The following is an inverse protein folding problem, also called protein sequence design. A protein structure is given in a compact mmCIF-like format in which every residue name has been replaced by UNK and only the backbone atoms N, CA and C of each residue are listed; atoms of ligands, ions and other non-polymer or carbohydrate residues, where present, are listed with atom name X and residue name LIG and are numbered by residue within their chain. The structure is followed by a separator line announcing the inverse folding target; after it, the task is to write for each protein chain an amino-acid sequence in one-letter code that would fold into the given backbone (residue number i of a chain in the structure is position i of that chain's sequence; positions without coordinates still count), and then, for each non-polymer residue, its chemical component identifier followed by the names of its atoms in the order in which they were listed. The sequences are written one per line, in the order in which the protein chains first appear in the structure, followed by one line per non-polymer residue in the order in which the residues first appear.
data_IF_881963610531
#
_entry.id   IF_881963610531
#
_cell.length_a   1.000
_cell.length_b   1.000
_cell.length_c   1.000
_cell.angle_alpha   90.00
_cell.angle_beta   90.00
_cell.angle_gamma   90.00
#
_symmetry.space_group_name_H-M   'P 1'
#
loop_
_entity.id
_entity.type
_entity.pdbx_description
1 polymer ?
#
# COMPACT_ATOMS: atom_id res chain seq x y z
N UNK A 1 8.56 32.98 -5.24
CA UNK A 1 8.49 32.69 -3.42
C UNK A 1 9.17 31.44 -3.43
N UNK A 2 9.41 30.90 -2.16
CA UNK A 2 10.47 30.29 -1.72
C UNK A 2 10.03 29.08 -0.35
N UNK A 3 9.42 28.23 -0.91
CA UNK A 3 8.80 27.02 -0.11
C UNK A 3 9.58 26.70 0.93
N UNK A 4 9.45 25.95 2.63
CA UNK A 4 10.27 25.24 3.40
C UNK A 4 10.30 23.67 2.53
N UNK A 5 9.13 23.35 2.10
CA UNK A 5 9.05 22.17 1.71
C UNK A 5 7.99 21.85 0.27
N UNK A 6 8.79 21.29 -0.68
CA UNK A 6 8.49 21.04 -2.03
C UNK A 6 8.10 19.25 -1.43
N UNK A 7 6.62 18.96 -1.80
CA UNK A 7 6.13 17.51 -1.94
C UNK A 7 5.52 17.37 -3.43
N UNK A 8 6.89 16.28 -4.33
CA UNK A 8 6.47 15.76 -5.30
C UNK A 8 5.68 14.67 -4.92
N UNK A 9 4.45 14.45 -5.59
CA UNK A 9 3.45 13.47 -5.71
C UNK A 9 2.14 13.99 -4.84
N UNK A 10 1.07 13.83 -5.16
CA UNK A 10 -0.47 13.80 -5.02
C UNK A 10 -1.06 12.62 -4.09
N UNK A 11 -0.46 11.65 -4.56
CA UNK A 11 -1.11 10.42 -3.54
C UNK A 11 -0.84 10.04 -2.24
N UNK A 12 -1.93 9.49 -1.50
CA UNK A 12 -1.96 9.71 -0.22
C UNK A 12 -0.26 9.63 1.10
N UNK A 13 0.50 9.37 0.84
CA UNK A 13 1.52 9.65 1.26
C UNK A 13 2.07 11.41 0.75
N UNK A 14 1.95 12.06 0.00
CA UNK A 14 2.38 13.37 -0.60
C UNK A 14 1.12 14.46 0.09
N UNK A 15 -0.12 14.24 0.19
CA UNK A 15 -0.85 14.96 0.62
C UNK A 15 -1.20 14.91 1.84
N UNK A 16 -0.66 13.91 2.84
CA UNK A 16 -0.81 13.74 4.50
C UNK A 16 0.59 14.58 4.79
N UNK A 17 1.84 14.21 3.72
CA UNK A 17 2.71 14.56 4.27
C UNK A 17 2.65 16.54 4.52
N UNK A 18 2.17 17.05 2.86
CA UNK A 18 1.48 18.48 2.70
C UNK A 18 0.85 18.80 3.93
N UNK A 19 -0.05 18.40 4.25
CA UNK A 19 -0.93 18.94 5.25
C UNK A 19 -0.45 18.87 6.65
N UNK A 20 0.34 17.38 7.24
CA UNK A 20 1.32 18.00 7.92
C UNK A 20 2.40 18.75 8.84
N UNK A 21 3.11 19.21 7.20
CA UNK A 21 3.95 20.66 7.15
C UNK A 21 2.81 21.69 7.58
N UNK A 22 2.21 22.10 6.48
CA UNK A 22 1.05 23.29 6.85
C UNK A 22 0.66 22.93 8.20
N UNK A 23 -0.52 22.32 8.71
CA UNK A 23 -0.25 22.12 10.21
C UNK A 23 0.47 22.87 11.63
N UNK A 24 1.74 22.35 10.96
CA UNK A 24 3.22 22.94 11.90
C UNK A 24 3.55 24.08 11.64
N UNK A 25 2.41 25.24 10.60
CA UNK A 25 3.12 26.16 10.57
C UNK A 25 4.09 26.30 9.14
N UNK A 26 4.49 25.23 8.38
CA UNK A 26 5.22 25.30 7.33
C UNK A 26 4.51 25.82 6.17
N UNK A 27 5.56 25.92 5.17
CA UNK A 27 4.78 26.75 3.79
C UNK A 27 5.53 25.22 2.88
N UNK A 28 4.32 25.26 2.06
CA UNK A 28 4.68 23.67 1.47
C UNK A 28 3.88 24.01 -0.11
N UNK A 29 4.27 24.06 -1.32
CA UNK A 29 3.83 23.30 -2.42
C UNK A 29 3.69 21.80 -2.36
N UNK A 30 2.35 21.52 -3.16
CA UNK A 30 2.21 19.80 -3.37
C UNK A 30 2.13 19.44 -5.01
N UNK A 31 3.28 19.28 -5.50
CA UNK A 31 3.23 19.01 -6.97
C UNK A 31 2.99 17.93 -7.54
N UNK A 32 1.63 17.38 -8.37
CA UNK A 32 1.25 16.51 -8.66
C UNK A 32 0.97 16.95 -10.16
N UNK A 33 0.93 15.67 -11.19
CA UNK A 33 0.45 15.36 -12.58
C UNK A 33 -0.65 15.66 -12.18
N UNK A 34 -1.58 15.14 -11.55
CA UNK A 34 -3.11 14.81 -11.82
C UNK A 34 -3.55 14.02 -12.67
N UNK A 35 -4.98 13.88 -12.74
CA UNK A 35 -5.19 13.25 -13.90
C UNK A 35 -5.04 11.30 -14.48
N UNK A 36 -4.18 11.17 -13.26
CA UNK A 36 -3.98 9.69 -13.27
C UNK A 36 -5.02 8.77 -11.70
N UNK A 37 -5.57 8.03 -11.81
CA UNK A 37 -6.18 6.87 -11.08
C UNK A 37 -4.77 5.98 -10.48
N UNK A 38 -4.60 5.79 -9.68
CA UNK A 38 -3.64 4.73 -9.04
C UNK A 38 -4.34 3.38 -9.26
N UNK A 39 -3.72 2.03 -9.76
CA UNK A 39 -4.20 1.17 -9.65
C UNK A 39 -3.83 0.75 -7.94
N UNK A 40 -5.37 0.13 -7.84
CA UNK A 40 -5.12 -0.66 -6.22
C UNK A 40 -6.56 -1.44 -6.16
N UNK A 41 -6.35 -2.17 -5.15
CA UNK A 41 -7.48 -2.95 -4.43
C UNK A 41 -8.31 -2.46 -3.38
N UNK A 42 -8.10 -1.13 -2.90
CA UNK A 42 -8.93 -0.59 -2.20
C UNK A 42 -8.63 -0.51 -0.61
N UNK A 43 -8.70 -1.75 -0.49
CA UNK A 43 -8.58 -2.21 0.85
C UNK A 43 -8.15 -0.91 1.69
N UNK A 44 -8.57 -0.45 3.04
CA UNK A 44 -8.39 0.53 4.03
C UNK A 44 -8.54 -0.43 5.43
N UNK A 45 -8.08 -0.72 6.46
CA UNK A 45 -8.27 -1.13 7.80
C UNK A 45 -9.02 -0.11 8.79
N UNK A 46 -9.92 -0.36 9.53
CA UNK A 46 -10.17 0.66 10.91
C UNK A 46 -9.54 1.35 11.09
N UNK A 47 -8.08 1.44 11.16
CA UNK A 47 -6.90 1.97 11.76
C UNK A 47 -6.86 3.00 11.58
N UNK A 48 -6.43 3.08 9.65
CA UNK A 48 -6.77 3.96 8.91
C UNK A 48 -7.25 5.10 8.99
N UNK A 49 -9.24 4.47 8.49
CA UNK A 49 -10.14 5.33 8.97
C UNK A 49 -10.31 6.33 10.22
N UNK A 50 -9.84 5.41 11.33
CA UNK A 50 -9.59 6.47 12.80
C UNK A 50 -8.40 7.07 12.61
N UNK A 51 -7.22 6.59 12.28
CA UNK A 51 -5.79 7.80 12.44
C UNK A 51 -5.85 8.77 11.72
N UNK A 52 -6.80 8.99 9.97
CA UNK A 52 -6.62 10.12 9.34
C UNK A 52 -8.30 10.42 9.08
N UNK A 53 -8.72 9.90 10.20
CA UNK A 53 -10.62 10.77 10.30
C UNK A 53 -10.79 10.73 8.46
N UNK A 54 -11.20 9.66 8.23
CA UNK A 54 -11.44 9.45 6.85
C UNK A 54 -12.80 9.13 7.02
N UNK A 55 -13.78 10.35 6.12
CA UNK A 55 -15.04 10.61 5.95
C UNK A 55 -15.74 8.99 5.94
N UNK A 56 -17.10 8.43 6.13
CA UNK A 56 -17.63 7.13 6.19
C UNK A 56 -18.17 7.05 4.51
N UNK A 57 -18.59 8.54 3.81
CA UNK A 57 -18.93 8.08 2.46
C UNK A 57 -17.67 8.32 1.69
N UNK A 58 -16.23 8.39 2.05
CA UNK A 58 -15.40 7.67 1.32
C UNK A 58 -15.41 6.03 1.57
N UNK A 59 -16.20 5.45 1.59
CA UNK A 59 -15.69 3.56 2.10
C UNK A 59 -16.98 3.39 1.02
N UNK A 60 -16.94 2.90 -0.20
CA UNK A 60 -17.91 2.59 -0.89
C UNK A 60 -18.38 0.38 -0.86
N UNK A 61 -17.70 0.08 0.20
CA UNK A 61 -17.97 -1.27 0.40
C UNK A 61 -17.36 -1.52 1.95
N UNK A 62 -18.09 -2.30 2.72
CA UNK A 62 -17.66 -2.89 3.93
C UNK A 62 -17.49 -4.21 3.85
N UNK A 63 -16.30 -4.94 3.46
CA UNK A 63 -16.01 -6.34 3.93
C UNK A 63 -16.01 -6.78 5.27
N UNK A 64 -16.80 -7.51 5.18
CA UNK A 64 -16.78 -7.99 7.19
C UNK A 64 -16.26 -9.30 7.42
N UNK A 65 -15.60 -9.81 5.90
CA UNK A 65 -14.95 -11.17 5.95
C UNK A 65 -14.08 -11.23 4.70
N UNK A 66 -13.14 -12.75 5.07
CA UNK A 66 -12.32 -12.90 3.98
C UNK A 66 -12.64 -14.44 3.56
N UNK A 67 -12.88 -15.03 2.08
CA UNK A 67 -12.94 -16.47 2.00
C UNK A 67 -11.58 -16.51 0.83
N UNK A 68 -11.06 -17.12 1.30
CA UNK A 68 -9.57 -17.76 1.06
C UNK A 68 -8.90 -18.89 0.29
N UNK A 69 -9.12 -19.09 -0.57
CA UNK A 69 -9.00 -20.48 -1.92
C UNK A 69 -7.85 -20.94 -2.03
N UNK A 70 -7.98 -22.63 -1.53
CA UNK A 70 -6.66 -22.74 -1.56
C UNK A 70 -6.68 -23.52 -2.92
N UNK A 71 -5.08 -23.98 -3.59
CA UNK A 71 -4.76 -25.06 -4.62
C UNK A 71 -5.57 -25.70 -5.11
N UNK A 72 -6.17 -26.48 -4.32
CA UNK A 72 -7.20 -27.85 -4.64
C UNK A 72 -8.52 -27.46 -4.66
N UNK A 73 -9.06 -25.94 -4.47
CA UNK A 73 -10.00 -25.46 -4.74
C UNK A 73 -10.68 -25.18 -2.92
N UNK A 74 -10.11 -26.07 -2.24
CA UNK A 74 -10.27 -26.16 -0.64
C UNK A 74 -10.98 -24.41 -0.30
N UNK A 75 -11.83 -23.97 0.38
CA UNK A 75 -11.60 -22.66 0.62
C UNK A 75 -12.14 -22.70 2.36
N UNK A 76 -11.80 -21.61 2.95
CA UNK A 76 -11.31 -21.47 4.42
C UNK A 76 -12.06 -19.85 4.56
N UNK A 77 -13.49 -20.00 5.16
CA UNK A 77 -14.05 -18.29 5.55
C UNK A 77 -13.17 -18.11 6.68
N UNK A 78 -12.88 -16.89 6.87
CA UNK A 78 -11.85 -15.57 7.52
C UNK A 78 -13.57 -14.32 8.20
N UNK A 79 -14.23 -14.88 8.75
CA UNK A 79 -15.50 -13.92 9.38
C UNK A 79 -14.37 -12.81 10.14
N UNK A 80 -14.46 -11.28 10.03
CA UNK A 80 -14.51 -10.38 10.99
C UNK A 80 -15.28 -10.34 11.87
N UNK A 81 -15.08 -10.67 12.85
CA UNK A 81 -15.92 -10.48 14.45
C UNK A 81 -16.89 -8.86 14.43
N UNK A 82 -18.28 -9.33 15.37
CA UNK A 82 -18.75 -8.25 15.44
C UNK A 82 -18.58 -6.75 15.63
N UNK A 83 -19.54 -6.28 14.15
CA UNK A 83 -18.93 -4.72 14.23
C UNK A 83 -18.10 -4.44 13.54
N UNK A 84 -16.72 -5.00 12.71
CA UNK A 84 -15.61 -4.95 12.42
C UNK A 84 -16.33 -4.76 10.64
N UNK A 85 -14.92 -4.48 10.36
CA UNK A 85 -15.21 -4.42 8.64
C UNK A 85 -13.85 -3.94 7.94
N UNK A 86 -13.16 -4.48 7.17
CA UNK A 86 -12.56 -3.66 6.05
C UNK A 86 -13.04 -2.86 4.93
N UNK A 87 -12.73 -1.48 4.98
CA UNK A 87 -13.26 -0.51 4.26
C UNK A 87 -12.34 -0.64 2.67
N UNK A 88 -13.62 -0.21 2.03
CA UNK A 88 -13.10 -0.11 0.32
C UNK A 88 -13.16 1.27 -0.59
N UNK A 89 -11.76 1.77 -0.73
CA UNK A 89 -12.17 3.31 -1.54
C UNK A 89 -11.68 2.86 -2.84
N UNK A 90 -12.26 3.58 -3.25
CA UNK A 90 -12.09 4.72 -4.51
C UNK A 90 -10.89 5.63 -4.86
N UNK A 91 -9.77 4.86 -5.37
CA UNK A 91 -8.52 5.79 -5.79
C UNK A 91 -8.93 7.69 -6.02
N UNK A 92 -9.97 7.92 -7.08
CA UNK A 92 -9.81 8.78 -7.72
C UNK A 92 -10.48 9.62 -6.74
N UNK A 93 -11.42 9.25 -5.82
CA UNK A 93 -12.13 10.07 -5.04
C UNK A 93 -11.05 10.62 -3.67
N UNK A 94 -10.54 8.97 -3.26
CA UNK A 94 -9.98 8.84 -2.23
C UNK A 94 -8.79 9.83 -2.00
N UNK A 95 -8.39 9.65 -3.00
CA UNK A 95 -6.92 10.71 -3.31
C UNK A 95 -7.19 12.10 -3.52
N UNK A 96 -7.96 12.51 -4.39
CA UNK A 96 -8.61 13.34 -4.59
C UNK A 96 -9.26 14.11 -3.05
N UNK A 97 -9.57 13.29 -2.05
CA UNK A 97 -10.12 14.16 -0.66
C UNK A 97 -8.55 14.41 0.16
N UNK A 98 -8.03 13.64 0.23
CA UNK A 98 -6.37 13.86 0.62
C UNK A 98 -5.88 15.12 0.10
N UNK A 99 -5.77 15.44 -1.34
CA UNK A 99 -5.20 16.68 -1.56
C UNK A 99 -6.27 17.58 -1.61
N UNK A 100 -7.65 17.72 -1.28
CA UNK A 100 -8.28 18.69 -1.36
C UNK A 100 -7.93 19.63 0.23
N UNK A 101 -8.28 18.58 1.30
CA UNK A 101 -7.77 18.24 2.85
C UNK A 101 -6.57 18.85 2.96
N UNK A 102 -5.43 18.96 2.20
CA UNK A 102 -4.34 19.51 2.41
C UNK A 102 -3.90 21.23 1.73
N UNK A 103 -4.89 21.37 0.69
CA UNK A 103 -4.98 22.62 0.46
C UNK A 103 -5.91 23.40 1.32
N UNK A 104 -6.97 23.11 1.38
CA UNK A 104 -7.90 23.47 3.19
C UNK A 104 -7.17 23.97 3.91
N UNK A 105 -5.87 23.24 4.28
CA UNK A 105 -5.09 23.52 5.30
C UNK A 105 -4.20 24.17 5.15
N UNK A 106 -3.72 24.65 3.71
CA UNK A 106 -2.99 25.68 3.13
C UNK A 106 -1.75 25.35 2.31
N UNK A 107 -1.63 23.66 2.08
CA UNK A 107 -1.15 23.70 0.82
C UNK A 107 -1.08 24.07 -0.68
N UNK A 108 -0.04 24.58 -1.15
CA UNK A 108 -0.29 24.77 -2.09
C UNK A 108 0.34 24.10 -3.36
N UNK A 109 -1.37 23.81 -4.45
CA UNK A 109 -1.45 22.92 -5.01
C UNK A 109 -0.87 22.92 -6.16
N UNK A 110 0.32 22.94 -7.26
CA UNK A 110 0.77 22.87 -8.34
C UNK A 110 0.66 21.66 -9.18
N UNK A 111 -0.14 22.37 -10.30
CA UNK A 111 -0.28 20.66 -11.40
C UNK A 111 0.94 20.71 -11.90
N UNK A 112 1.89 19.83 -12.22
CA UNK A 112 2.80 19.83 -13.15
C UNK A 112 3.75 18.28 -13.20
N UNK A 113 4.33 17.81 -14.05
CA UNK A 113 5.38 16.22 -13.51
C UNK A 113 6.43 17.36 -13.03
N UNK A 114 7.11 16.46 -12.15
CA UNK A 114 8.46 16.34 -11.81
C UNK A 114 9.43 16.61 -12.90
N UNK A 115 10.74 16.94 -12.95
CA UNK A 115 11.70 16.68 -13.89
C UNK A 115 12.96 16.77 -13.31
N UNK A 116 13.62 17.03 -12.59
CA UNK A 116 14.61 17.00 -11.64
C UNK A 116 15.03 18.27 -10.72
N UNK A 117 16.07 17.84 -9.78
CA UNK A 117 16.16 19.09 -8.98
C UNK A 117 17.66 19.47 -9.01
N UNK A 118 18.02 20.77 -8.77
CA UNK A 118 19.17 21.17 -8.94
C UNK A 118 19.17 22.29 -7.75
N UNK A 119 20.97 22.87 -7.51
CA UNK A 119 21.40 22.91 -6.23
C UNK A 119 22.55 24.45 -6.51
N UNK A 120 22.10 25.09 -7.71
CA UNK A 120 23.41 26.28 -8.01
C UNK A 120 22.96 27.53 -7.50
N UNK A 121 21.71 27.71 -6.64
CA UNK A 121 20.84 28.55 -6.27
C UNK A 121 20.20 28.52 -5.17
N UNK A 122 20.07 27.46 -4.34
CA UNK A 122 19.60 26.96 -3.19
C UNK A 122 18.78 25.66 -4.18
N UNK A 123 18.30 24.54 -3.35
CA UNK A 123 17.67 23.78 -3.32
C UNK A 123 16.04 24.44 -4.94
N UNK A 124 16.16 23.81 -5.53
CA UNK A 124 15.14 23.76 -6.73
C UNK A 124 14.37 23.02 -7.61
N UNK A 125 13.06 22.33 -7.48
CA UNK A 125 12.32 21.88 -8.13
C UNK A 125 11.70 21.61 -9.48
N UNK A 126 12.13 21.45 -10.55
CA UNK A 126 11.81 21.93 -11.94
C UNK A 126 10.60 20.74 -12.29
N UNK A 127 9.92 21.10 -12.54
CA UNK A 127 8.38 20.62 -13.42
C UNK A 127 7.97 20.70 -14.52
N UNK A 128 7.37 20.03 -15.14
CA UNK A 128 6.42 20.48 -16.20
C UNK A 128 5.69 21.12 -15.90
N UNK A 129 5.38 21.78 -16.41
CA UNK A 129 3.55 22.72 -16.06
C UNK A 129 2.76 22.90 -17.27
N UNK A 130 1.83 23.46 -17.17
CA UNK A 130 0.88 23.70 -18.49
C UNK A 130 1.12 24.63 -19.65
N UNK A 131 2.32 25.80 -19.05
CA UNK A 131 3.01 26.76 -19.94
C UNK A 131 4.38 26.15 -20.26
N UNK A 132 5.24 25.10 -19.87
CA UNK A 132 6.58 24.76 -20.39
C UNK A 132 7.31 24.43 -18.83
N UNK A 133 8.63 24.41 -19.22
CA UNK A 133 9.33 24.29 -17.79
C UNK A 133 9.52 25.06 -16.89
N UNK A 134 9.00 25.21 -15.66
CA UNK A 134 8.65 25.59 -14.31
C UNK A 134 9.84 25.50 -13.39
N UNK A 135 9.68 25.93 -12.03
CA UNK A 135 10.65 25.64 -11.32
C UNK A 135 9.85 25.70 -9.64
N UNK A 136 10.21 24.98 -8.66
CA UNK A 136 9.85 26.05 -7.30
C UNK A 136 11.14 26.04 -6.55
N UNK A 137 11.49 26.75 -5.77
CA UNK A 137 12.64 27.02 -5.04
C UNK A 137 12.09 27.13 -3.47
N UNK A 138 13.01 25.60 -2.80
CA UNK A 138 12.48 25.19 -1.90
C UNK A 138 13.83 24.73 -0.59
N UNK A 139 13.56 24.26 0.60
CA UNK A 139 14.14 24.65 1.42
C UNK A 139 14.53 22.55 1.17
N UNK A 140 13.72 22.06 1.60
CA UNK A 140 13.75 20.41 1.07
C UNK A 140 12.60 20.12 0.03
N UNK A 141 12.94 18.92 -0.40
CA UNK A 141 11.93 18.03 -1.03
C UNK A 141 11.53 16.76 -0.30
N UNK A 142 10.14 16.36 -0.13
CA UNK A 142 9.52 15.10 -0.15
C UNK A 142 9.39 14.20 -1.21
N UNK A 143 9.99 13.60 -1.93
CA UNK A 143 9.70 12.81 -3.03
C UNK A 143 8.86 11.38 -2.31
N UNK A 144 6.96 11.68 -2.82
CA UNK A 144 6.10 10.83 -2.51
C UNK A 144 5.20 10.50 -4.38
N UNK A 145 6.58 10.24 -5.27
CA UNK A 145 5.79 10.30 -6.38
C UNK A 145 5.86 8.50 -6.84
N UNK A 146 5.46 7.78 -5.87
CA UNK A 146 5.35 7.04 -6.15
C UNK A 146 5.65 5.63 -6.36
N UNK A 147 5.77 4.44 -6.69
CA UNK A 147 6.12 3.22 -7.10
C UNK A 147 7.20 2.99 -8.55
N UNK A 148 7.33 4.60 -9.19
CA UNK A 148 8.50 4.21 -9.95
C UNK A 148 9.10 6.01 -9.77
N UNK A 149 9.12 6.17 -8.55
CA UNK A 149 9.75 7.29 -8.33
C UNK A 149 11.05 7.98 -9.02
N UNK A 150 10.39 9.01 -9.69
CA UNK A 150 12.04 10.02 -10.40
C UNK A 150 12.91 10.50 -9.15
N UNK A 151 12.27 10.66 -8.48
CA UNK A 151 12.78 11.54 -7.15
C UNK A 151 13.99 10.48 -6.44
N UNK A 152 13.24 9.48 -5.91
CA UNK A 152 14.11 8.30 -5.58
C UNK A 152 14.89 8.27 -6.72
N UNK A 153 15.25 7.84 -7.76
CA UNK A 153 16.07 6.82 -8.78
C UNK A 153 17.05 8.07 -8.95
N UNK A 154 16.68 9.55 -8.88
CA UNK A 154 17.70 10.72 -8.79
C UNK A 154 18.47 11.10 -7.87
N UNK A 155 17.99 10.91 -6.44
CA UNK A 155 18.47 11.64 -5.49
C UNK A 155 19.11 10.38 -4.18
N UNK A 156 18.08 9.20 -4.45
CA UNK A 156 18.49 7.93 -3.46
C UNK A 156 19.22 6.90 -4.10
N UNK A 157 20.67 6.68 -3.73
CA UNK A 157 20.89 5.59 -4.33
C UNK A 157 20.34 4.10 -4.03
N UNK A 158 20.31 4.23 -3.10
CA UNK A 158 19.52 2.52 -2.31
C UNK A 158 18.49 2.33 -3.25
N UNK A 159 17.41 3.21 -3.76
CA UNK A 159 15.77 3.56 -4.39
C UNK A 159 16.74 2.77 -6.18
N UNK A 160 17.27 2.80 -6.78
CA UNK A 160 17.49 2.25 -8.24
C UNK A 160 17.23 1.34 -8.85
N UNK A 161 17.22 0.34 -7.32
CA UNK A 161 17.20 -0.91 -7.56
C UNK A 161 16.30 -1.48 -7.01
N UNK A 162 14.80 -1.16 -7.74
CA UNK A 162 13.60 -1.70 -6.25
C UNK A 162 13.45 -2.72 -6.90
N UNK A 163 12.81 -3.72 -5.84
CA UNK A 163 12.07 -5.14 -5.66
C UNK A 163 10.67 -4.92 -5.87
N UNK A 164 10.01 -5.15 -7.01
CA UNK A 164 9.03 -5.19 -7.50
C UNK A 164 8.20 -6.73 -7.15
N UNK A 165 6.66 -6.46 -6.84
CA UNK A 165 5.50 -7.42 -7.30
C UNK A 165 4.69 -6.66 -8.38
N UNK A 166 4.61 -6.72 -9.71
CA UNK A 166 3.82 -6.20 -10.57
C UNK A 166 2.49 -6.89 -10.55
N UNK A 167 1.47 -5.96 -10.24
CA UNK A 167 -0.20 -6.23 -10.37
C UNK A 167 -0.54 -5.72 -11.30
N UNK A 168 -1.60 -6.97 -11.91
CA UNK A 168 -3.09 -5.95 -12.79
C UNK A 168 -4.41 -6.52 -12.20
N UNK A 169 -5.08 -5.87 -12.38
CA UNK A 169 -6.57 -5.88 -12.17
C UNK A 169 -7.26 -5.45 -13.45
N UNK A 170 -8.50 -5.98 -13.15
CA UNK A 170 -9.96 -4.87 -13.67
C UNK A 170 -10.76 -4.68 -12.72
N UNK A 171 -11.89 -3.73 -13.19
CA UNK A 171 -12.39 -3.42 -12.59
C UNK A 171 -13.75 -3.72 -13.18
N UNK A 172 -14.80 -4.68 -12.71
CA UNK A 172 -15.75 -4.76 -13.43
C UNK A 172 -17.22 -4.45 -12.92
N UNK A 173 -18.17 -4.71 -13.71
CA UNK A 173 -19.47 -4.62 -12.84
C UNK A 173 -19.76 -5.72 -12.21
N UNK A 174 -20.34 -5.27 -10.71
CA UNK A 174 -20.96 -6.64 -10.12
C UNK A 174 -21.91 -7.04 -10.63
N UNK A 175 -22.26 -8.20 -10.48
CA UNK A 175 -23.60 -9.06 -10.79
C UNK A 175 -24.60 -8.72 -9.58
N UNK A 176 -25.83 -8.25 -9.87
CA UNK A 176 -27.11 -7.58 -8.72
C UNK A 176 -27.17 -8.97 -7.91
N UNK A 177 -26.74 -10.30 -8.23
CA UNK A 177 -27.23 -11.39 -7.64
C UNK A 177 -26.05 -12.77 -7.66
N UNK A 178 -25.71 -13.31 -6.69
CA UNK A 178 -24.60 -13.82 -6.36
C UNK A 178 -23.40 -13.57 -6.25
N UNK A 179 -23.17 -12.50 -6.34
CA UNK A 179 -21.83 -11.70 -5.81
C UNK A 179 -21.69 -11.07 -4.59
N UNK A 180 -21.06 -11.86 -3.35
CA UNK A 180 -21.08 -11.45 -2.07
C UNK A 180 -20.25 -9.84 -1.57
N UNK A 181 -21.12 -8.88 -1.65
CA UNK A 181 -20.46 -7.36 -1.52
C UNK A 181 -20.15 -6.95 -0.61
N UNK A 182 -19.71 -7.90 0.65
CA UNK A 182 -19.39 -7.91 2.01
C UNK A 182 -17.82 -8.69 2.50
N UNK A 183 -17.81 -9.44 1.34
CA UNK A 183 -16.49 -9.97 1.08
C UNK A 183 -15.10 -9.97 0.15
N UNK A 184 -13.98 -10.45 0.90
CA UNK A 184 -12.97 -10.24 0.23
C UNK A 184 -12.84 -11.58 -0.02
N UNK A 185 -12.43 -11.92 -1.51
CA UNK A 185 -12.21 -13.37 -1.78
C UNK A 185 -10.74 -13.15 -2.47
N UNK A 186 -9.81 -14.05 -1.70
CA UNK A 186 -8.24 -14.15 -1.92
C UNK A 186 -8.05 -15.93 -2.37
N UNK A 187 -7.02 -15.60 -3.82
CA UNK A 187 -6.70 -17.43 -4.06
C UNK A 187 -5.21 -17.24 -4.01
N UNK A 188 -4.77 -17.98 -3.22
CA UNK A 188 -3.66 -18.89 -3.20
C UNK A 188 -3.31 -19.99 -4.11
N UNK A 189 -3.51 -19.83 -5.50
CA UNK A 189 -3.15 -21.06 -6.74
C UNK A 189 -2.16 -20.30 -7.02
N UNK A 190 -1.41 -21.26 -8.14
CA UNK A 190 -0.02 -20.61 -8.64
C UNK A 190 -0.55 -20.47 -10.45
N UNK A 191 -1.66 -21.16 -10.43
CA UNK A 191 -1.91 -20.71 -11.38
C UNK A 191 -3.03 -18.98 -11.73
N UNK A 192 -2.89 -18.65 -10.68
CA UNK A 192 -3.36 -17.40 -9.99
C UNK A 192 -1.96 -16.66 -10.07
N UNK A 193 -1.13 -17.02 -9.18
CA UNK A 193 0.02 -16.16 -9.29
C UNK A 193 1.10 -17.14 -8.56
N UNK A 194 1.85 -17.24 -8.81
CA UNK A 194 3.30 -18.07 -8.62
C UNK A 194 3.93 -17.75 -7.18
N UNK A 195 3.91 -16.43 -6.71
CA UNK A 195 4.54 -15.91 -6.02
C UNK A 195 4.29 -14.25 -4.93
N UNK A 196 2.42 -14.79 -4.89
CA UNK A 196 1.88 -13.34 -4.49
C UNK A 196 0.24 -14.12 -4.49
N UNK A 197 -0.78 -13.77 -4.73
CA UNK A 197 -2.00 -14.45 -5.08
C UNK A 197 -3.08 -12.92 -5.33
N UNK A 198 -4.20 -13.60 -5.68
CA UNK A 198 -4.84 -13.30 -6.57
C UNK A 198 -6.06 -12.54 -5.51
N UNK A 199 -7.43 -11.98 -5.83
CA UNK A 199 -7.91 -11.19 -5.66
C UNK A 199 -9.77 -10.70 -5.80
N UNK A 200 -10.45 -11.02 -5.25
CA UNK A 200 -11.78 -10.55 -6.01
C UNK A 200 -12.29 -9.84 -4.46
N UNK A 201 -12.36 -8.17 -4.51
CA UNK A 201 -12.78 -7.34 -3.80
C UNK A 201 -13.88 -6.43 -3.80
N UNK A 202 -15.34 -6.58 -3.57
CA UNK A 202 -16.38 -5.65 -3.50
C UNK A 202 -16.29 -3.85 -3.62
N UNK A 203 -16.29 -3.12 -4.62
CA UNK A 203 -16.81 -2.25 -4.63
C UNK A 203 -17.88 -1.14 -4.99
N UNK A 204 -18.69 -1.53 -3.86
CA UNK A 204 -20.49 -0.96 -3.95
C UNK A 204 -21.15 -2.25 -5.38
N UNK A 205 -21.29 -1.41 -6.27
CA UNK A 205 -21.94 -1.98 -7.78
C UNK A 205 -20.35 -2.28 -8.69
N UNK A 206 -19.16 -1.91 -8.31
CA UNK A 206 -18.42 -2.77 -8.70
C UNK A 206 -17.92 -3.79 -8.28
N UNK A 207 -16.53 -4.55 -9.00
CA UNK A 207 -15.08 -5.22 -7.80
C UNK A 207 -13.77 -5.03 -8.77
N UNK A 208 -13.06 -5.38 -7.87
CA UNK A 208 -11.73 -5.43 -8.21
C UNK A 208 -11.50 -6.99 -8.31
N UNK A 209 -10.91 -6.87 -9.62
CA UNK A 209 -10.60 -8.22 -9.89
C UNK A 209 -9.32 -8.26 -10.34
N UNK A 210 -8.55 -8.83 -9.34
CA UNK A 210 -6.34 -9.20 -9.63
C UNK A 210 -5.81 -10.18 -9.54
N UNK A 211 -4.49 -9.61 -9.98
CA UNK A 211 -3.23 -10.82 -9.30
C UNK A 211 -2.05 -10.18 -9.29
N UNK A 212 -1.04 -10.45 -8.63
CA UNK A 212 0.24 -10.04 -8.62
C UNK A 212 1.73 -11.43 -8.64
N UNK A 213 2.65 -10.94 -9.49
CA UNK A 213 3.77 -11.82 -9.39
C UNK A 213 5.13 -11.11 -9.63
N UNK A 214 5.96 -11.35 -8.23
CA UNK A 214 7.79 -11.05 -9.11
C UNK A 214 8.27 -11.46 -10.40
N UNK A 215 8.05 -12.76 -10.74
CA UNK A 215 8.31 -14.04 -11.18
C UNK A 215 8.33 -12.77 -13.27
N UNK A 216 8.66 -12.69 -13.41
CA UNK A 216 9.38 -11.80 -14.61
C UNK A 216 8.42 -13.11 -15.90
N UNK A 217 8.04 -12.17 -17.00
CA UNK A 217 6.98 -13.21 -18.36
C UNK A 217 6.00 -13.84 -17.67
N UNK A 218 5.49 -13.90 -16.05
CA UNK A 218 4.38 -14.04 -15.83
C UNK A 218 2.94 -13.55 -16.39
N UNK A 219 2.27 -14.13 -17.38
CA UNK A 219 1.54 -13.79 -17.87
C UNK A 219 -0.03 -13.22 -17.10
N UNK A 220 -0.22 -12.39 -16.57
CA UNK A 220 -1.04 -11.43 -15.35
C UNK A 220 -2.40 -11.35 -15.74
N UNK A 221 -2.37 -10.97 -16.90
CA UNK A 221 -3.90 -11.03 -17.73
C UNK A 221 -4.39 -12.17 -18.13
N UNK A 222 -4.09 -12.95 -18.58
CA UNK A 222 -4.74 -14.48 -18.57
C UNK A 222 -4.79 -14.90 -17.33
N UNK A 223 -3.80 -15.13 -16.27
CA UNK A 223 -4.53 -15.15 -14.38
C UNK A 223 -5.79 -14.51 -13.96
N UNK A 224 -5.28 -13.22 -14.49
CA UNK A 224 -7.15 -12.17 -14.24
C UNK A 224 -8.21 -12.90 -15.04
N UNK A 225 -8.10 -13.05 -16.37
CA UNK A 225 -9.08 -13.88 -17.02
C UNK A 225 -9.55 -15.03 -16.37
N UNK A 226 -8.56 -15.93 -16.15
CA UNK A 226 -8.85 -17.50 -15.36
C UNK A 226 -9.22 -17.40 -14.04
N UNK A 227 -8.98 -16.23 -13.05
CA UNK A 227 -9.59 -15.91 -12.34
C UNK A 227 -11.18 -15.45 -12.22
N UNK A 228 -11.71 -14.22 -12.90
CA UNK A 228 -12.99 -13.91 -13.55
C UNK A 228 -14.31 -14.98 -13.57
N UNK A 229 -13.32 -15.91 -14.40
CA UNK A 229 -14.20 -17.15 -14.87
C UNK A 229 -14.05 -18.06 -13.46
N UNK A 230 -13.44 -18.27 -12.49
CA UNK A 230 -13.65 -18.71 -10.83
C UNK A 230 -14.29 -18.30 -10.11
N UNK A 231 -14.16 -16.91 -10.37
CA UNK A 231 -15.05 -16.16 -9.69
C UNK A 231 -16.34 -15.68 -10.02
N UNK A 232 -16.94 -16.39 -11.02
CA UNK A 232 -18.09 -16.16 -11.62
C UNK A 232 -18.49 -14.84 -12.35
N UNK A 233 -17.46 -14.53 -12.66
CA UNK A 233 -17.47 -12.69 -13.28
C UNK A 233 -16.78 -13.06 -14.91
N UNK A 234 -17.20 -13.87 -15.60
CA UNK A 234 -16.49 -14.11 -16.68
C UNK A 234 -17.24 -12.77 -17.27
N UNK A 235 -18.39 -13.00 -17.85
CA UNK A 235 -19.40 -12.50 -18.34
C UNK A 235 -19.96 -10.88 -17.87
N UNK A 236 -19.16 -10.26 -16.79
CA UNK A 236 -19.26 -8.98 -16.23
C UNK A 236 -18.42 -7.94 -16.64
N UNK A 237 -18.78 -6.79 -17.28
CA UNK A 237 -18.67 -5.67 -18.26
C UNK A 237 -17.24 -5.45 -17.33
N UNK A 238 -16.38 -5.39 -18.22
CA UNK A 238 -15.06 -4.56 -17.64
C UNK A 238 -15.02 -2.91 -17.80
N UNK A 239 -15.28 -2.03 -16.69
CA UNK A 239 -15.25 -0.55 -16.64
C UNK A 239 -13.69 0.04 -17.00
N UNK A 240 -12.81 -0.95 -16.19
CA UNK A 240 -11.05 -0.06 -16.32
C UNK A 240 -10.18 -1.54 -15.99
N UNK A 241 -9.27 -1.61 -16.34
CA UNK A 241 -8.02 -2.35 -16.85
C UNK A 241 -6.71 -1.43 -16.43
N UNK A 242 -6.06 -2.10 -15.40
CA UNK A 242 -5.13 -1.29 -15.04
C UNK A 242 -3.71 -2.20 -14.40
N UNK A 243 -2.70 -1.28 -14.21
CA UNK A 243 -1.35 -2.07 -13.75
C UNK A 243 -0.29 -1.70 -13.03
N UNK A 244 0.25 -1.89 -11.61
CA UNK A 244 1.03 -1.16 -11.46
C UNK A 244 2.23 -1.74 -10.53
N UNK A 245 3.54 -1.55 -10.56
CA UNK A 245 4.27 -2.35 -9.61
C UNK A 245 4.24 -1.74 -7.68
N UNK A 246 4.51 -2.89 -7.47
CA UNK A 246 4.31 -2.88 -5.58
C UNK A 246 5.38 -2.86 -5.34
N UNK A 247 6.73 -1.75 -4.86
CA UNK A 247 7.59 -1.81 -4.31
C UNK A 247 7.72 -2.65 -2.44
N UNK A 248 7.85 -3.74 -2.80
CA UNK A 248 7.45 -4.66 -1.19
C UNK A 248 8.60 -4.66 -0.49
N UNK A 249 9.46 -3.60 -0.52
CA UNK A 249 10.77 -3.86 0.22
C UNK A 249 11.24 -2.22 0.56
N UNK A 250 11.55 -2.32 2.08
CA UNK A 250 11.58 -0.66 2.30
C UNK A 250 12.99 -0.52 2.19
N UNK A 251 13.83 0.70 1.44
CA UNK A 251 14.80 0.95 1.37
C UNK A 251 15.64 0.97 2.50
N UNK A 252 17.10 0.64 2.43
CA UNK A 252 18.09 1.00 3.46
C UNK A 252 18.47 2.56 3.51
N UNK A 253 18.06 3.36 2.87
CA UNK A 253 18.09 5.20 3.24
C UNK A 253 16.91 5.60 2.22
N UNK A 254 16.15 6.40 2.89
CA UNK A 254 15.14 7.28 2.46
C UNK A 254 15.59 8.54 2.13
N UNK A 255 16.58 9.26 2.93
CA UNK A 255 17.26 10.14 1.91
C UNK A 255 18.16 10.28 1.46
N UNK A 256 18.87 11.50 0.93
CA UNK A 256 20.07 11.53 0.40
C UNK A 256 21.04 12.47 1.57
N UNK A 257 20.53 12.45 2.22
CA UNK A 257 21.52 13.23 3.43
C UNK A 257 22.40 14.58 3.57
N UNK A 258 20.65 14.79 2.55
CA UNK A 258 21.40 16.98 2.29
C UNK A 258 19.72 17.62 2.25
N UNK A 259 19.07 17.20 1.51
CA UNK A 259 17.96 18.29 1.32
C UNK A 259 16.65 16.85 0.44
N UNK A 260 16.47 15.77 0.48
CA UNK A 260 15.60 15.26 -0.24
C UNK A 260 15.23 13.84 0.86
N UNK A 261 13.95 13.42 1.24
CA UNK A 261 13.55 12.25 2.06
C UNK A 261 12.54 11.71 1.10
N UNK A 262 12.56 10.15 0.93
CA UNK A 262 11.37 9.35 0.47
C UNK A 262 9.91 9.38 1.32
N UNK A 263 9.05 9.10 0.81
CA UNK A 263 7.66 8.28 1.23
C UNK A 263 6.84 7.90 0.47
N UNK A 264 6.12 6.80 1.22
CA UNK A 264 5.21 5.65 0.33
C UNK A 264 5.87 5.07 -0.40
N UNK A 265 5.27 4.77 -1.25
CA UNK A 265 5.77 3.83 -2.30
C UNK A 265 7.10 4.21 -2.70
N UNK A 266 7.47 5.35 -2.92
CA UNK A 266 8.90 6.18 -2.99
C UNK A 266 9.51 5.43 -2.08
N UNK A 267 9.29 5.04 -0.87
CA UNK A 267 10.17 4.40 -0.19
C UNK A 267 10.32 3.09 -0.01
N UNK A 268 9.81 2.54 -0.86
CA UNK A 268 9.47 1.23 -0.80
C UNK A 268 8.43 0.36 0.40
N UNK A 269 7.69 1.02 0.85
CA UNK A 269 6.87 0.63 1.90
C UNK A 269 5.33 -0.05 1.72
N UNK A 270 5.12 -1.16 0.33
CA UNK A 270 4.13 -2.14 0.45
C UNK A 270 4.44 -3.30 1.29
N UNK A 271 3.23 -3.48 1.89
CA UNK A 271 3.49 -4.68 2.79
C UNK A 271 3.74 -5.97 2.08
N UNK A 272 4.67 -7.02 2.26
CA UNK A 272 4.97 -8.19 1.74
C UNK A 272 4.49 -8.78 0.83
N UNK A 273 3.16 -9.35 2.22
CA UNK A 273 2.39 -10.41 1.67
C UNK A 273 1.13 -10.27 1.45
N UNK A 274 0.60 -8.59 1.93
CA UNK A 274 -0.75 -8.68 1.57
C UNK A 274 -1.11 -7.59 0.43
N UNK A 275 0.65 -6.69 -0.09
CA UNK A 275 0.47 -5.70 -1.04
C UNK A 275 -0.44 -4.55 -0.47
N UNK A 276 -0.89 -4.61 0.89
CA UNK A 276 -1.42 -3.04 1.24
C UNK A 276 0.18 -2.04 1.39
N UNK A 277 -0.46 -0.68 0.72
CA UNK A 277 0.57 0.14 0.78
C UNK A 277 -0.32 1.39 1.00
N UNK A 278 -1.51 1.71 1.44
CA UNK A 278 -2.42 2.71 1.76
C UNK A 278 -1.65 3.19 2.97
N UNK A 279 -2.50 2.73 3.86
CA UNK A 279 -1.87 2.86 5.55
C UNK A 279 -0.51 3.43 5.61
N UNK A 280 0.44 2.46 5.35
CA UNK A 280 2.13 2.82 4.92
C UNK A 280 2.23 3.41 4.52
N UNK A 281 1.60 4.32 3.45
CA UNK A 281 1.95 5.27 2.47
C UNK A 281 1.77 7.02 3.28
N UNK A 282 0.22 6.46 4.02
CA UNK A 282 -0.03 7.80 4.80
C UNK A 282 0.73 7.95 6.27
N UNK A 283 1.75 6.76 6.87
CA UNK A 283 1.93 6.53 7.91
C UNK A 283 3.63 7.18 7.66
N UNK A 284 3.94 7.18 6.56
CA UNK A 284 5.40 7.28 5.80
C UNK A 284 5.40 8.67 5.29
N UNK A 285 4.02 9.27 5.06
CA UNK A 285 4.04 10.70 4.21
C UNK A 285 4.36 11.55 5.89
N UNK A 286 3.78 11.12 6.81
CA UNK A 286 3.25 11.91 7.89
C UNK A 286 4.72 12.05 8.85
N UNK A 287 5.60 10.80 8.68
CA UNK A 287 7.23 10.57 9.37
C UNK A 287 8.05 11.25 8.75
N UNK A 288 8.01 11.66 7.15
CA UNK A 288 8.73 12.30 6.04
C UNK A 288 8.69 13.52 6.62
N UNK A 289 7.13 13.93 7.09
CA UNK A 289 6.96 15.60 7.12
C UNK A 289 7.58 15.74 8.43
N UNK A 290 7.15 15.00 9.82
CA UNK A 290 8.42 15.17 10.92
C UNK A 290 9.47 15.37 10.88
N UNK A 291 10.12 14.58 9.90
CA UNK A 291 11.48 14.36 9.78
C UNK A 291 12.08 15.99 9.51
N UNK A 292 11.15 16.44 8.16
CA UNK A 292 11.43 17.81 7.51
C UNK A 292 11.12 18.79 8.46
N UNK A 293 10.30 18.75 9.19
CA UNK A 293 10.42 19.93 10.44
C UNK A 293 11.16 19.92 11.39
N UNK A 294 11.49 18.80 11.80
CA UNK A 294 13.04 18.33 12.69
C UNK A 294 13.81 19.45 12.21
N UNK A 295 14.08 18.55 10.86
CA UNK A 295 15.46 19.03 9.83
C UNK A 295 15.11 21.15 9.80
N UNK A 296 14.38 21.37 9.80
CA UNK A 296 13.92 23.23 9.36
C UNK A 296 14.37 23.77 11.03
N UNK A 297 13.82 22.71 11.42
CA UNK A 297 13.53 23.89 13.16
C UNK A 297 15.22 23.38 13.68
N UNK A 298 16.20 22.40 13.31
CA UNK A 298 17.46 22.36 14.23
C UNK A 298 18.66 22.59 12.96
N UNK A 299 18.41 23.14 11.78
CA UNK A 299 19.11 22.86 10.86
C UNK A 299 20.50 21.94 10.86
N UNK A 300 20.05 20.43 11.22
CA UNK A 300 20.33 19.28 11.10
C UNK A 300 20.14 18.71 10.03
N UNK A 301 20.45 18.62 8.86
CA UNK A 301 19.89 17.15 8.01
C UNK A 301 20.13 16.37 7.87
N UNK A 302 20.23 15.35 9.30
CA UNK A 302 20.54 14.09 10.32
C UNK A 302 19.04 13.76 10.43
N UNK A 303 18.51 14.60 10.54
CA UNK A 303 16.60 14.83 10.84
C UNK A 303 16.03 13.63 9.93
N UNK A 304 16.51 14.24 8.64
CA UNK A 304 15.85 13.29 7.43
C UNK A 304 16.00 11.81 7.56
N UNK A 305 16.75 11.88 7.91
CA UNK A 305 17.04 10.20 8.25
C UNK A 305 16.07 9.66 9.06
N UNK A 306 15.41 10.34 10.30
CA UNK A 306 14.50 10.36 11.26
C UNK A 306 12.91 9.47 10.33
N UNK A 307 12.72 10.35 9.74
CA UNK A 307 11.73 9.47 8.52
C UNK A 307 11.75 7.77 8.57
N UNK A 308 12.98 7.13 8.25
CA UNK A 308 12.48 5.63 8.40
C UNK A 308 12.75 5.44 9.07
N UNK A 309 13.94 5.71 10.18
CA UNK A 309 14.03 4.72 11.50
C UNK A 309 12.82 4.85 12.29
N UNK A 310 11.87 5.54 12.56
CA UNK A 310 10.67 5.77 13.34
C UNK A 310 9.67 4.66 12.56
N UNK A 311 9.73 4.91 11.24
CA UNK A 311 8.71 3.87 10.48
C UNK A 311 9.29 1.83 10.63
N UNK A 312 10.94 2.03 10.36
CA UNK A 312 11.22 0.81 11.06
C UNK A 312 11.48 0.62 12.35
N UNK A 313 10.95 1.28 13.03
CA UNK A 313 10.75 1.28 14.84
C UNK A 313 9.39 0.84 14.74
N UNK A 314 8.42 1.35 14.42
CA UNK A 314 6.77 0.91 14.66
C UNK A 314 6.79 -0.35 13.69
N UNK A 315 7.15 -0.11 12.38
CA UNK A 315 6.54 -1.58 11.42
C UNK A 315 7.70 -2.95 10.46
N UNK A 316 9.15 -1.75 11.17
CA UNK A 316 10.25 -2.99 10.63
C UNK A 316 9.83 -4.80 11.09
N UNK A 317 9.26 -4.95 12.21
CA UNK A 317 8.91 -6.55 12.42
C UNK A 317 8.21 -7.44 11.82
N UNK A 318 6.39 -6.52 11.88
CA UNK A 318 5.80 -6.49 10.68
C UNK A 318 6.35 -6.79 9.40
N UNK A 319 7.05 -5.68 8.52
CA UNK A 319 7.34 -6.01 7.61
C UNK A 319 8.12 -7.31 7.35
N UNK A 320 9.61 -7.74 8.50
CA UNK A 320 10.05 -8.63 8.14
C UNK A 320 8.72 -10.23 7.96
N UNK A 321 7.91 -10.50 9.41
CA UNK A 321 7.18 -11.72 9.52
C UNK A 321 5.93 -11.35 8.36
N UNK A 322 5.71 -10.64 7.48
CA UNK A 322 5.21 -10.64 6.49
C UNK A 322 6.11 -11.06 4.88
N UNK A 323 7.06 -10.46 5.31
CA UNK A 323 8.12 -10.46 3.86
C UNK A 323 8.56 -12.58 4.18
N UNK A 324 9.03 -12.37 5.66
CA UNK A 324 9.14 -14.48 5.33
C UNK A 324 7.89 -15.26 5.07
N UNK A 325 6.72 -14.71 5.52
CA UNK A 325 5.37 -15.71 5.23
C UNK A 325 5.37 -15.51 3.49
N UNK A 326 5.30 -14.20 2.97
CA UNK A 326 5.43 -14.37 1.03
C UNK A 326 6.29 -15.43 1.15
N UNK A 327 7.76 -15.74 1.36
CA UNK A 327 8.39 -16.47 0.82
C UNK A 327 8.24 -17.47 1.29
N UNK A 328 7.99 -17.73 2.36
CA UNK A 328 7.83 -19.37 2.81
C UNK A 328 6.53 -19.99 2.72
N UNK A 329 5.01 -19.15 2.53
CA UNK A 329 4.08 -19.77 2.03
C UNK A 329 3.49 -20.07 1.07
N UNK A 330 4.13 -18.99 -0.31
CA UNK A 330 3.60 -18.85 -1.67
C UNK A 330 4.67 -19.45 -2.20
N UNK A 331 5.60 -20.03 -1.92
CA UNK A 331 6.21 -20.85 -2.75
C UNK A 331 5.98 -21.76 -3.57
N UNK A 332 5.04 -22.78 -3.23
CA UNK A 332 4.89 -24.06 -3.52
C UNK A 332 3.44 -24.18 -3.16
N UNK A 333 2.43 -25.14 -4.02
CA UNK A 333 1.36 -25.61 -4.06
C UNK A 333 0.90 -26.09 -2.24
N UNK A 334 2.05 -27.10 -2.44
CA UNK A 334 1.54 -27.79 -0.69
C UNK A 334 1.38 -26.58 -0.23
N UNK A 335 2.45 -25.78 0.20
CA UNK A 335 3.03 -25.32 1.37
C UNK A 335 1.38 -23.85 1.15
N UNK A 336 0.92 -23.58 -0.23
CA UNK A 336 -0.30 -22.49 -0.20
C UNK A 336 -1.36 -23.60 0.27
N UNK A 337 -1.39 -24.91 0.22
CA UNK A 337 -2.64 -25.58 1.01
C UNK A 337 -3.13 -25.54 2.35
N UNK A 338 -1.59 -25.91 2.81
CA UNK A 338 -1.21 -25.97 4.16
C UNK A 338 -1.67 -24.81 4.90
N UNK A 339 -1.05 -23.46 4.18
CA UNK A 339 -1.26 -22.12 4.67
C UNK A 339 -2.46 -21.60 4.33
N UNK A 340 -3.88 -22.12 3.95
CA UNK A 340 -4.50 -21.85 3.57
C UNK A 340 -5.72 -22.85 4.93
N UNK A 341 -5.50 -24.25 5.03
CA UNK A 341 -6.03 -24.82 5.97
C UNK A 341 -5.38 -23.79 7.31
N UNK A 342 -4.32 -24.17 7.41
CA UNK A 342 -4.24 -23.41 9.16
C UNK A 342 -5.33 -22.10 9.27
N UNK A 343 -5.39 -21.04 8.12
CA UNK A 343 -6.38 -19.86 8.63
C UNK A 343 -7.98 -20.57 8.87
N UNK A 344 -8.42 -21.83 8.30
CA UNK A 344 -9.93 -22.34 9.08
C UNK A 344 -9.65 -22.46 10.57
N UNK A 345 -8.38 -22.64 11.03
CA UNK A 345 -8.39 -22.50 12.68
C UNK A 345 -8.58 -20.88 13.20
N UNK A 346 -9.85 -21.01 14.16
CA UNK A 346 -10.34 -19.81 15.20
C UNK A 346 -9.06 -18.79 15.49
N UNK A 347 -7.98 -19.32 16.39
CA UNK A 347 -7.47 -18.79 16.66
C UNK A 347 -6.25 -18.00 16.12
N UNK A 348 -6.13 -18.63 14.65
CA UNK A 348 -5.03 -18.02 13.66
C UNK A 348 -6.39 -17.00 12.93
N UNK A 349 -7.24 -16.85 12.92
CA UNK A 349 -8.00 -16.06 11.96
C UNK A 349 -8.69 -14.72 13.44
N UNK A 350 -8.74 -15.25 14.41
CA UNK A 350 -8.51 -13.88 15.75
C UNK A 350 -6.90 -13.13 15.61
N UNK A 351 -6.14 -13.65 15.68
CA UNK A 351 -4.73 -12.98 15.68
C UNK A 351 -4.28 -12.43 14.26
N UNK A 352 -4.74 -12.99 13.30
CA UNK A 352 -4.87 -12.77 11.93
C UNK A 352 -5.56 -11.06 11.44
N UNK A 353 -6.82 -10.85 12.05
CA UNK A 353 -7.78 -10.02 11.90
C UNK A 353 -7.22 -8.75 13.16
N UNK A 354 -6.92 -9.32 14.31
CA UNK A 354 -6.21 -8.44 15.51
C UNK A 354 -4.84 -7.77 14.86
N UNK A 355 -4.19 -8.39 14.14
CA UNK A 355 -2.86 -7.86 13.69
C UNK A 355 -2.96 -7.19 12.18
N UNK A 356 -3.83 -7.38 11.35
CA UNK A 356 -4.44 -6.88 10.25
C UNK A 356 -5.11 -5.61 10.44
N UNK A 357 -5.93 -5.61 11.48
CA UNK A 357 -6.84 -4.33 12.23
C UNK A 357 -5.92 -3.33 12.90
N UNK A 358 -4.72 -3.62 13.38
CA UNK A 358 -3.97 -2.77 14.19
C UNK A 358 -2.82 -2.73 13.69
N UNK A 359 -2.88 -2.91 12.67
CA UNK A 359 -0.93 -3.01 12.13
C UNK A 359 -0.16 -2.99 12.54
N UNK A 360 -0.08 -4.03 13.94
CA UNK A 360 1.08 -4.72 14.65
C UNK A 360 0.87 -5.59 14.73
N UNK A 361 1.77 -6.75 15.13
CA UNK A 361 2.35 -7.98 15.52
C UNK A 361 1.39 -7.96 17.20
N UNK A 362 0.49 -9.27 17.65
CA UNK A 362 0.07 -9.53 18.43
C UNK A 362 0.46 -10.54 19.41
N UNK A 363 1.66 -9.60 20.60
CA UNK A 363 2.66 -10.48 21.40
C UNK A 363 1.43 -10.57 22.49
N UNK A 364 0.52 -10.37 22.89
CA UNK A 364 0.17 -10.27 24.48
C UNK A 364 -1.21 -11.25 24.58
N UNK A 365 -0.58 -12.79 23.79
CA UNK A 365 -1.73 -13.75 23.70
C UNK A 365 -0.44 -15.01 23.28
N UNK A 366 0.53 -15.00 24.48
CA UNK A 366 1.25 -16.04 24.06
C UNK A 366 1.10 -17.81 24.34
N UNK A 367 0.00 -17.61 25.04
CA UNK A 367 -1.18 -18.88 25.37
C UNK A 367 -1.57 -19.30 24.02
N UNK A 368 -2.26 -18.68 23.49
CA UNK A 368 -3.01 -18.74 22.06
C UNK A 368 -1.82 -18.90 20.93
N UNK A 369 -0.32 -18.37 21.01
CA UNK A 369 0.71 -18.38 20.11
C UNK A 369 1.39 -19.91 20.36
N UNK A 370 1.20 -20.66 21.45
CA UNK A 370 1.64 -21.78 21.99
C UNK A 370 0.60 -22.84 21.33
N UNK A 371 -0.45 -22.60 21.45
CA UNK A 371 -1.69 -23.71 21.16
C UNK A 371 -1.50 -23.52 19.66
N UNK A 372 -1.70 -22.48 18.79
CA UNK A 372 -1.70 -22.60 17.72
C UNK A 372 -0.44 -23.59 16.98
N UNK A 373 0.72 -23.18 17.79
CA UNK A 373 2.23 -23.96 17.24
C UNK A 373 1.95 -25.45 17.71
N UNK A 374 1.48 -25.97 18.54
CA UNK A 374 0.63 -27.14 19.07
C UNK A 374 0.31 -27.81 17.81
N UNK A 375 -1.04 -27.27 17.62
CA UNK A 375 -2.22 -27.45 17.00
C UNK A 375 -1.45 -27.51 15.27
N UNK A 376 -0.92 -26.80 15.03
CA UNK A 376 -0.40 -27.19 13.71
C UNK A 376 1.34 -27.22 13.19
N UNK A 377 1.52 -27.82 14.39
CA UNK A 377 2.93 -28.11 14.17
C UNK A 377 3.31 -29.38 12.97
N UNK A 378 2.81 -30.48 12.82
CA UNK A 378 2.86 -30.88 11.96
C UNK A 378 2.20 -30.29 10.43
N UNK A 379 1.48 -29.21 10.24
CA UNK A 379 1.78 -28.48 9.05
C UNK A 379 2.64 -27.67 9.07
N UNK A 380 3.59 -26.79 9.97
CA UNK A 380 4.84 -26.42 9.92
C UNK A 380 5.73 -26.96 9.63
N UNK A 381 5.83 -28.31 10.07
CA UNK A 381 7.40 -28.72 10.00
C UNK A 381 6.85 -29.87 8.88
N UNK A 382 5.95 -29.59 8.03
CA UNK A 382 5.38 -30.38 6.59
C UNK A 382 5.68 -32.31 6.66
N UNK A 383 5.05 -32.41 7.97
CA UNK A 383 4.73 -33.80 8.04
C UNK A 383 3.01 -34.28 7.51
N UNK A 384 2.04 -33.59 8.38
CA UNK A 384 1.04 -33.62 7.84
C UNK A 384 0.59 -33.77 5.89
N UNK A 385 0.54 -34.36 5.21
CA UNK A 385 -0.30 -34.50 4.07
C UNK A 385 -1.28 -33.55 3.81
N UNK A 386 -0.49 -33.16 2.61
CA UNK A 386 -1.52 -32.02 2.30
C UNK A 386 -3.08 -32.27 2.12
#
# INVERSE_FOLDING_TARGET
MRYDVVVVGGGPAGAVAAETLVRQGKSVALLDKGGRIKPCGGAVPPRLIRDFNIPEELIVAHARGAKIFAPSGRAEAMPIGEGGYVGMVDRDVFDEFLRARAAEAGAVRVLGSFLRISREDGVRVHFKGATGDEFLDTRLVIGADGAVSAVARAEVKEARKPYYVFAYHEIVKAPAAGFDGERCDIYYQGAVSPDFYGWVFPHGDTASVGTGSAKKGFALREAVGALREKAGLAGAETIRREGAPLPIRPYKKWDNGRDVVLAGDAAGVVAPASGEGIYYAMIGGEMAAQACAACLETGDVKALAGARKTFMKAHGQVFFVLGFMQKFWYATEGRRERFVRICGDKDVQSLTWTAYMNKALVYAKPIVHARIFLKNMSHLVGLARA
#
